data_IF_938790643904
#
_entry.id   IF_938790643904
#
_cell.length_a   1.000
_cell.length_b   1.000
_cell.length_c   1.000
_cell.angle_alpha   90.00
_cell.angle_beta   90.00
_cell.angle_gamma   90.00
#
_symmetry.space_group_name_H-M   'P 1'
#
loop_
_entity.id
_entity.type
_entity.pdbx_description
1 polymer ?
#
# COMPACT_ATOMS: atom_id res chain seq x y z
N UNK A 1 -37.07 -24.36 -6.91
CA UNK A 1 -37.13 -24.71 -8.48
C UNK A 1 -37.69 -23.66 -9.21
N UNK A 2 -35.85 -23.69 -9.82
CA UNK A 2 -35.97 -22.89 -11.10
C UNK A 2 -34.69 -22.52 -11.53
N UNK A 3 -34.12 -24.07 -12.41
CA UNK A 3 -32.40 -23.77 -13.10
C UNK A 3 -32.61 -22.82 -14.36
N UNK A 4 -31.70 -22.51 -14.75
CA UNK A 4 -31.58 -22.34 -16.49
C UNK A 4 -29.61 -21.66 -16.33
N UNK A 5 -29.14 -22.03 -16.53
CA UNK A 5 -28.21 -22.68 -17.44
C UNK A 5 -27.79 -22.42 -18.49
N UNK A 6 -26.93 -22.45 -19.41
CA UNK A 6 -26.26 -21.98 -20.31
C UNK A 6 -25.31 -20.54 -20.50
N UNK A 7 -24.36 -20.44 -21.45
CA UNK A 7 -23.27 -21.00 -21.89
C UNK A 7 -22.51 -20.08 -21.59
N UNK A 8 -20.98 -21.17 -22.35
CA UNK A 8 -19.73 -21.25 -22.47
C UNK A 8 -19.55 -20.17 -23.31
N UNK A 9 -18.71 -19.56 -23.35
CA UNK A 9 -17.81 -19.04 -24.80
C UNK A 9 -15.96 -19.02 -24.93
N UNK A 10 -15.46 -19.89 -24.85
CA UNK A 10 -13.89 -19.80 -24.51
C UNK A 10 -13.70 -18.89 -26.00
N UNK A 11 -12.75 -18.12 -26.01
CA UNK A 11 -11.59 -17.27 -26.51
C UNK A 11 -10.34 -17.17 -26.23
N UNK A 12 -9.34 -17.52 -26.64
CA UNK A 12 -8.35 -17.66 -27.63
C UNK A 12 -7.51 -16.55 -26.86
N UNK A 13 -6.29 -16.73 -26.48
CA UNK A 13 -4.87 -17.18 -27.49
C UNK A 13 -4.52 -15.49 -27.44
N UNK A 14 -3.71 -15.05 -27.15
CA UNK A 14 -2.21 -14.41 -27.91
C UNK A 14 -1.16 -13.82 -26.76
N UNK A 15 -0.31 -14.77 -26.97
CA UNK A 15 1.35 -14.45 -26.53
C UNK A 15 1.90 -13.85 -27.39
N UNK A 16 2.59 -12.60 -27.33
CA UNK A 16 3.05 -12.26 -27.74
C UNK A 16 4.10 -11.96 -27.28
N UNK A 17 5.38 -12.80 -28.11
CA UNK A 17 6.74 -12.91 -27.68
C UNK A 17 7.40 -11.60 -28.55
N UNK A 18 7.82 -10.08 -28.24
CA UNK A 18 9.04 -9.62 -28.46
C UNK A 18 10.23 -9.94 -27.29
N UNK A 19 11.15 -10.16 -27.61
CA UNK A 19 11.83 -9.84 -29.24
C UNK A 19 13.01 -9.15 -28.85
N UNK A 20 14.35 -9.07 -28.36
CA UNK A 20 15.72 -9.02 -28.56
C UNK A 20 15.51 -7.15 -29.52
N UNK A 21 16.24 -6.13 -28.92
CA UNK A 21 17.11 -5.50 -29.83
C UNK A 21 18.09 -5.18 -28.19
N UNK A 22 19.38 -5.15 -28.38
CA UNK A 22 20.55 -4.24 -27.80
C UNK A 22 20.76 -2.70 -28.49
N UNK A 23 21.04 -2.36 -28.22
CA UNK A 23 22.07 -0.97 -28.74
C UNK A 23 22.78 -0.34 -27.41
N UNK A 24 24.22 -0.95 -27.73
CA UNK A 24 25.44 -0.04 -27.17
C UNK A 24 25.44 1.24 -27.31
N UNK A 25 25.54 2.52 -26.94
CA UNK A 25 26.64 3.06 -27.04
C UNK A 25 26.45 4.48 -26.26
N UNK A 26 27.45 5.07 -25.89
CA UNK A 26 28.00 6.49 -25.21
C UNK A 26 27.88 7.49 -24.27
N UNK A 27 28.84 6.52 -23.19
CA UNK A 27 29.63 7.98 -22.37
C UNK A 27 30.05 9.42 -22.67
N UNK A 28 30.48 9.89 -21.97
CA UNK A 28 29.56 11.12 -21.07
C UNK A 28 29.77 12.41 -21.41
N UNK A 29 28.72 13.00 -21.46
CA UNK A 29 29.03 14.83 -21.00
C UNK A 29 29.35 15.16 -19.84
N UNK A 30 30.49 15.84 -19.36
CA UNK A 30 30.62 16.56 -18.10
C UNK A 30 29.70 17.66 -18.18
N UNK A 31 28.97 17.76 -16.71
CA UNK A 31 28.99 19.01 -16.47
C UNK A 31 29.56 20.16 -15.45
N UNK A 32 29.70 20.90 -15.88
CA UNK A 32 31.02 22.02 -15.31
C UNK A 32 30.17 23.27 -14.52
N UNK A 33 30.38 23.12 -13.28
CA UNK A 33 30.14 24.17 -12.38
C UNK A 33 28.86 24.87 -11.79
N UNK A 34 29.17 24.40 -10.51
CA UNK A 34 28.98 25.69 -9.29
C UNK A 34 27.25 26.21 -9.51
N UNK A 35 26.72 26.01 -8.05
CA UNK A 35 25.82 26.05 -6.89
C UNK A 35 26.35 25.57 -5.88
N UNK A 36 27.36 26.00 -4.42
CA UNK A 36 26.61 25.93 -3.80
C UNK A 36 25.81 26.21 -2.86
N UNK A 37 24.63 25.68 -2.51
CA UNK A 37 23.64 25.56 -1.93
C UNK A 37 23.68 24.61 -0.36
N UNK A 38 23.90 24.91 0.45
CA UNK A 38 23.99 24.43 1.91
C UNK A 38 23.32 23.46 2.19
N UNK A 39 24.24 22.40 2.57
CA UNK A 39 23.65 21.05 3.22
C UNK A 39 23.82 21.21 4.44
N UNK A 40 22.72 22.10 4.85
CA UNK A 40 21.70 21.70 6.18
C UNK A 40 20.63 20.21 5.69
N UNK A 41 21.13 18.89 6.38
CA UNK A 41 20.02 18.79 7.49
C UNK A 41 20.92 17.07 7.61
N UNK A 42 21.74 17.13 8.80
CA UNK A 42 21.99 15.94 8.93
C UNK A 42 21.04 15.46 10.03
N UNK A 43 19.83 14.53 9.79
CA UNK A 43 19.49 13.51 10.60
C UNK A 43 18.02 14.32 11.15
N UNK A 44 16.85 13.23 11.42
CA UNK A 44 17.05 12.69 12.80
C UNK A 44 16.52 11.59 12.27
N UNK A 45 17.58 10.29 12.34
CA UNK A 45 17.64 8.99 12.38
C UNK A 45 16.41 8.88 13.43
N UNK A 46 15.01 8.87 12.35
CA UNK A 46 13.89 8.34 13.48
C UNK A 46 14.09 7.00 13.91
N UNK A 47 15.19 6.78 15.10
CA UNK A 47 14.71 5.13 16.07
C UNK A 47 12.87 5.09 15.72
N UNK A 48 12.87 4.44 14.40
CA UNK A 48 11.48 3.77 14.07
C UNK A 48 11.04 2.79 15.47
N UNK A 49 10.33 3.18 16.12
CA UNK A 49 9.70 2.43 17.21
C UNK A 49 9.65 1.10 17.53
N UNK A 50 9.95 -0.18 17.33
CA UNK A 50 9.29 -1.35 16.62
C UNK A 50 7.87 -1.01 17.72
N UNK A 51 6.94 -1.12 16.76
CA UNK A 51 5.41 -1.34 17.46
C UNK A 51 4.85 -2.35 17.44
N UNK A 52 4.90 -2.57 18.93
CA UNK A 52 4.40 -4.33 19.30
C UNK A 52 3.20 -4.49 20.09
N UNK A 53 2.21 -3.41 19.03
CA UNK A 53 0.81 -3.72 19.29
C UNK A 53 0.10 -5.03 18.87
N UNK A 54 -0.88 -5.26 20.24
CA UNK A 54 -1.79 -6.16 20.18
C UNK A 54 -3.36 -5.42 20.39
N UNK A 55 -3.87 -5.89 19.78
CA UNK A 55 -5.52 -5.27 19.61
C UNK A 55 -6.70 -6.64 19.75
N UNK A 56 -6.64 -7.13 20.63
CA UNK A 56 -7.35 -8.18 21.28
C UNK A 56 -9.31 -8.36 21.42
N UNK A 57 -9.29 -6.74 20.94
CA UNK A 57 -10.76 -6.58 20.55
C UNK A 57 -10.77 -5.53 19.79
N UNK A 58 -12.15 -5.58 18.60
CA UNK A 58 -11.87 -4.67 17.66
C UNK A 58 -12.08 -3.75 18.09
N UNK A 59 -11.08 -2.54 17.36
CA UNK A 59 -10.75 -1.36 17.73
C UNK A 59 -11.58 -0.53 16.53
N UNK A 60 -11.74 0.82 16.36
CA UNK A 60 -11.84 1.54 15.54
C UNK A 60 -11.11 2.08 15.50
N UNK A 61 -10.27 2.44 14.13
CA UNK A 61 -8.85 3.08 13.51
C UNK A 61 -9.07 3.89 12.18
N UNK A 62 -8.16 4.91 11.87
CA UNK A 62 -8.55 5.08 10.25
C UNK A 62 -7.76 4.27 9.34
N UNK A 63 -7.96 4.18 8.63
CA UNK A 63 -7.34 3.35 7.22
C UNK A 63 -7.43 4.33 6.12
N UNK A 64 -6.28 4.00 5.04
CA UNK A 64 -6.27 4.37 4.03
C UNK A 64 -5.02 3.99 2.88
N UNK A 65 -5.31 4.58 1.77
CA UNK A 65 -4.14 3.81 0.94
C UNK A 65 -2.91 4.93 1.07
N UNK A 66 -1.52 3.39 0.94
CA UNK A 66 -0.20 4.09 1.35
C UNK A 66 0.20 5.07 0.11
N UNK A 67 -0.49 5.11 -1.27
CA UNK A 67 -0.06 6.11 -2.18
C UNK A 67 -0.21 7.75 -2.14
N UNK A 68 -1.53 7.91 -1.22
CA UNK A 68 -1.80 9.30 -0.82
C UNK A 68 -0.84 10.02 0.88
N UNK A 69 0.07 8.65 1.41
CA UNK A 69 0.56 9.00 2.49
C UNK A 69 2.09 9.40 2.15
N UNK A 70 2.71 10.52 2.00
CA UNK A 70 4.11 11.28 1.42
C UNK A 70 5.09 10.22 2.06
N UNK A 71 5.31 9.36 2.90
CA UNK A 71 6.36 8.66 3.70
C UNK A 71 6.44 7.57 2.94
N UNK A 72 5.24 6.96 2.70
CA UNK A 72 4.98 5.65 2.00
C UNK A 72 5.02 5.49 0.44
N UNK A 73 4.44 6.29 -0.26
CA UNK A 73 4.66 6.83 -1.62
C UNK A 73 4.26 5.16 -2.53
N UNK A 74 3.42 4.44 -1.83
CA UNK A 74 2.98 3.27 -3.23
C UNK A 74 1.47 2.57 -2.39
N UNK A 75 0.61 2.03 -3.56
CA UNK A 75 -0.31 1.60 -2.71
C UNK A 75 -0.46 0.35 -2.19
N UNK A 76 -1.30 0.30 -1.20
CA UNK A 76 -1.19 -0.78 -0.07
C UNK A 76 -2.49 -0.48 1.05
N UNK A 77 -2.77 -1.52 1.69
CA UNK A 77 -4.06 -0.70 2.87
C UNK A 77 -3.04 -0.81 4.01
N UNK A 78 -2.97 0.32 4.58
CA UNK A 78 -2.58 1.23 5.86
C UNK A 78 -3.33 1.49 6.88
N UNK A 79 -3.53 1.09 8.26
CA UNK A 79 -4.18 1.66 9.37
C UNK A 79 -3.15 2.30 10.02
N UNK A 80 -3.75 3.51 11.39
CA UNK A 80 -2.90 4.38 11.84
C UNK A 80 -3.24 3.50 13.62
N UNK A 81 -1.94 3.41 13.69
CA UNK A 81 -1.73 2.71 15.15
C UNK A 81 -0.74 3.41 15.80
N UNK A 82 -1.13 4.37 16.69
CA UNK A 82 -0.62 5.13 17.79
C UNK A 82 0.16 6.29 17.08
N UNK A 83 -0.58 6.55 16.11
CA UNK A 83 0.24 7.68 14.89
C UNK A 83 0.96 6.86 14.05
N UNK A 84 0.99 5.77 13.55
CA UNK A 84 2.01 5.41 12.59
C UNK A 84 1.03 4.81 12.07
N UNK A 85 1.58 4.97 10.34
CA UNK A 85 0.74 4.24 9.29
C UNK A 85 1.87 2.46 9.24
N UNK A 86 0.82 1.36 9.65
CA UNK A 86 1.04 0.18 9.53
C UNK A 86 0.51 -0.50 8.52
N UNK A 87 0.90 -1.10 7.61
CA UNK A 87 0.80 -1.84 6.55
C UNK A 87 -0.19 -3.14 7.25
N UNK A 88 -1.44 -3.19 6.48
CA UNK A 88 -2.73 -4.49 7.18
C UNK A 88 -2.43 -5.81 6.12
N UNK A 89 -2.02 -6.66 6.71
CA UNK A 89 -2.73 -8.11 6.07
C UNK A 89 -3.91 -8.95 6.38
N UNK A 90 -4.98 -9.01 5.73
CA UNK A 90 -6.16 -9.63 5.96
C UNK A 90 -6.10 -10.75 4.63
N UNK A 91 -6.79 -11.84 4.97
CA UNK A 91 -7.10 -12.62 3.38
C UNK A 91 -7.65 -12.51 2.47
N UNK A 92 -8.79 -11.36 3.19
CA UNK A 92 -9.73 -11.28 2.49
C UNK A 92 -10.10 -9.42 2.11
N UNK A 93 -8.80 -8.90 2.63
CA UNK A 93 -8.86 -7.48 1.85
C UNK A 93 -7.69 -7.70 0.64
N UNK A 94 -8.26 -7.22 -0.18
CA UNK A 94 -7.93 -6.71 -1.56
C UNK A 94 -6.87 -5.74 -1.66
N UNK A 95 -5.34 -5.72 -2.66
CA UNK A 95 -4.75 -5.12 -2.61
C UNK A 95 -4.73 -3.29 -2.63
N UNK A 96 -5.77 -3.09 -2.85
CA UNK A 96 -6.14 -1.13 -3.25
C UNK A 96 -7.76 -1.50 -2.52
N UNK A 97 -7.95 -2.02 -1.32
CA UNK A 97 -9.55 -1.65 -0.48
C UNK A 97 -10.08 -0.40 -0.49
N UNK A 98 -9.17 0.61 0.07
CA UNK A 98 -9.03 1.67 0.80
C UNK A 98 -8.52 3.44 -0.72
N UNK A 99 -8.30 2.58 -2.10
CA UNK A 99 -7.33 3.33 -3.09
C UNK A 99 -8.45 4.57 -3.64
N UNK A 100 -9.64 4.08 -3.84
CA UNK A 100 -10.52 4.90 -3.79
C UNK A 100 -10.81 6.59 -3.03
N UNK A 101 -10.73 5.91 -1.61
CA UNK A 101 -11.17 7.33 -0.65
C UNK A 101 -10.62 8.12 -0.39
N UNK A 102 -8.99 8.15 -1.00
CA UNK A 102 -8.50 9.58 -1.35
C UNK A 102 -7.64 10.28 0.25
N UNK A 103 -7.66 10.76 0.05
CA UNK A 103 -6.98 11.81 1.44
C UNK A 103 -8.23 11.65 2.77
N UNK A 104 -9.23 11.35 2.20
CA UNK A 104 -10.35 11.20 3.10
C UNK A 104 -9.96 9.49 4.02
N UNK A 105 -9.31 8.79 3.37
CA UNK A 105 -9.70 7.56 3.89
C UNK A 105 -10.93 6.42 4.19
N UNK A 106 -11.06 5.79 5.02
CA UNK A 106 -11.77 5.00 5.69
C UNK A 106 -11.58 5.14 6.98
N UNK A 107 -12.95 4.55 7.45
CA UNK A 107 -12.84 4.30 8.95
C UNK A 107 -12.59 2.55 8.96
N UNK A 108 -12.19 1.50 9.77
CA UNK A 108 -12.03 0.32 10.07
C UNK A 108 -12.33 -0.31 12.06
N UNK A 109 -13.02 -1.38 11.57
CA UNK A 109 -12.79 -2.22 13.32
C UNK A 109 -11.77 -3.12 12.77
N UNK A 110 -10.94 -3.15 13.74
CA UNK A 110 -9.76 -4.29 13.20
C UNK A 110 -9.49 -4.60 14.85
N UNK A 111 -8.81 -5.92 14.58
CA UNK A 111 -8.15 -7.03 15.57
C UNK A 111 -6.88 -7.09 15.08
N UNK A 112 -6.23 -7.88 15.40
CA UNK A 112 -5.24 -8.29 15.36
C UNK A 112 -3.66 -8.28 16.07
N UNK A 113 -2.82 -8.50 15.27
CA UNK A 113 -1.37 -8.24 16.23
C UNK A 113 -0.14 -8.05 14.82
N UNK A 114 0.91 -7.07 15.48
CA UNK A 114 2.09 -6.48 14.39
C UNK A 114 3.05 -7.69 14.56
N UNK A 115 3.21 -8.40 13.21
CA UNK A 115 3.73 -9.62 13.25
C UNK A 115 5.13 -8.70 11.99
N UNK A 116 6.32 -8.94 12.02
CA UNK A 116 7.36 -8.45 11.02
C UNK A 116 7.12 -7.25 10.10
N UNK A 117 6.75 -5.94 11.43
CA UNK A 117 6.86 -4.84 10.64
C UNK A 117 5.22 -4.39 10.07
N UNK A 118 4.21 -5.41 10.02
CA UNK A 118 2.83 -5.15 9.48
C UNK A 118 1.49 -5.44 10.42
N UNK A 119 0.17 -5.27 10.70
CA UNK A 119 -0.11 -5.75 11.15
C UNK A 119 -1.12 -6.50 10.62
N UNK A 120 -1.22 -7.64 11.22
CA UNK A 120 -1.69 -8.96 10.76
C UNK A 120 -3.01 -8.98 11.40
N UNK A 121 -4.30 -8.52 10.76
CA UNK A 121 -5.66 -8.69 11.11
C UNK A 121 -6.14 -10.15 11.43
N UNK A 122 -6.72 -10.13 12.80
CA UNK A 122 -7.75 -11.41 13.16
C UNK A 122 -9.01 -11.15 12.83
N UNK A 123 -9.33 -10.12 12.74
CA UNK A 123 -10.77 -9.23 12.37
C UNK A 123 -10.44 -8.03 11.38
N UNK A 124 -11.46 -7.97 10.65
CA UNK A 124 -11.64 -6.10 9.84
C UNK A 124 -12.64 -6.28 8.89
N UNK A 125 -13.29 -5.25 9.32
CA UNK A 125 -14.76 -4.48 9.33
C UNK A 125 -14.40 -3.18 8.88
N UNK A 126 -14.33 -2.95 7.22
CA UNK A 126 -14.47 -1.22 6.99
C UNK A 126 -15.71 -0.81 7.10
N UNK A 127 -15.88 0.77 7.46
CA UNK A 127 -17.46 1.28 8.06
C UNK A 127 -17.63 1.59 6.89
N UNK A 128 -18.72 2.16 6.77
CA UNK A 128 -19.23 3.50 5.99
C UNK A 128 -19.14 4.28 6.31
N UNK A 129 -18.50 4.91 4.87
CA UNK A 129 -17.88 6.90 5.01
C UNK A 129 -19.33 7.20 5.33
N UNK A 130 -19.44 8.07 6.93
CA UNK A 130 -20.44 8.91 7.12
C UNK A 130 -20.25 9.50 6.16
N UNK A 131 -21.60 9.39 5.02
CA UNK A 131 -22.11 10.51 4.13
C UNK A 131 -22.80 11.86 4.49
#
# INVERSE_FOLDING_TARGET
MNQALSRIALSSLAVLLFGCSGEESKAPEAPSAKGAMEARSSEPTSEAKALTKEIATPEKHRAICGHVLPEVGHCGNYVELEGQWVEVLWPELGVMEWCRQGKKGAEVEIAGAMMDGKFVASALKTLPANQ
#
